data_IF_503651489651
#
_entry.id   IF_503651489651
#
_cell.length_a   1.000
_cell.length_b   1.000
_cell.length_c   1.000
_cell.angle_alpha   90.00
_cell.angle_beta   90.00
_cell.angle_gamma   90.00
#
_symmetry.space_group_name_H-M   'P 1'
#
loop_
_entity.id
_entity.type
_entity.pdbx_description
1 polymer ?
#
# COMPACT_ATOMS: atom_id res chain seq x y z
N UNK A 1 33.72 -0.37 -15.77
CA UNK A 1 32.60 -0.25 -14.64
C UNK A 1 31.86 0.34 -15.96
N UNK A 2 30.62 -0.74 -16.03
CA UNK A 2 29.51 -0.08 -16.80
C UNK A 2 28.54 0.81 -15.47
N UNK A 3 28.27 2.09 -15.44
CA UNK A 3 27.30 2.56 -14.73
C UNK A 3 25.68 2.30 -15.73
N UNK A 4 24.86 1.41 -14.99
CA UNK A 4 23.32 1.42 -15.01
C UNK A 4 22.66 3.11 -15.72
N UNK A 5 22.20 3.70 -16.21
CA UNK A 5 21.72 4.76 -16.40
C UNK A 5 20.06 3.69 -15.73
N UNK A 6 20.01 4.52 -14.62
CA UNK A 6 18.67 4.03 -14.16
C UNK A 6 17.58 5.50 -14.72
N UNK A 7 16.98 5.30 -15.67
CA UNK A 7 16.13 5.82 -16.50
C UNK A 7 14.72 6.13 -15.18
N UNK A 8 14.51 7.37 -14.83
CA UNK A 8 13.24 8.00 -14.29
C UNK A 8 12.40 7.36 -15.06
N UNK A 9 11.73 6.31 -14.47
CA UNK A 9 10.52 5.22 -15.46
C UNK A 9 9.25 6.37 -14.98
N UNK A 10 7.77 6.25 -16.04
CA UNK A 10 7.10 6.45 -15.64
C UNK A 10 6.01 6.52 -14.44
N UNK A 11 6.74 5.68 -13.96
CA UNK A 11 5.99 5.26 -12.62
C UNK A 11 5.79 6.46 -11.22
N UNK A 12 6.80 7.61 -11.46
CA UNK A 12 6.10 8.69 -11.01
C UNK A 12 5.06 9.87 -11.55
N UNK A 13 4.99 9.44 -12.62
CA UNK A 13 3.77 10.66 -13.24
C UNK A 13 2.71 10.28 -12.86
N UNK A 14 2.33 10.80 -11.76
CA UNK A 14 0.73 10.58 -10.78
C UNK A 14 0.00 11.03 -12.49
N UNK A 15 -0.07 12.19 -12.99
CA UNK A 15 -0.83 12.54 -13.82
C UNK A 15 -1.50 11.03 -15.26
N UNK A 16 -1.04 10.07 -15.52
CA UNK A 16 -1.60 9.06 -15.64
C UNK A 16 -2.20 7.71 -14.85
N UNK A 17 -2.01 8.09 -13.89
CA UNK A 17 -3.19 6.99 -13.14
C UNK A 17 -4.25 7.31 -13.11
N UNK A 18 -5.12 6.79 -13.08
CA UNK A 18 -6.36 6.52 -12.95
C UNK A 18 -7.14 6.98 -11.86
N UNK A 19 -8.06 7.71 -11.79
CA UNK A 19 -8.50 8.52 -10.11
C UNK A 19 -9.23 7.18 -9.45
N UNK A 20 -9.46 6.98 -8.29
CA UNK A 20 -9.80 5.74 -7.76
C UNK A 20 -11.49 6.05 -8.11
N UNK A 21 -12.14 4.81 -8.08
CA UNK A 21 -13.35 5.06 -7.57
C UNK A 21 -14.37 4.08 -6.68
N UNK A 22 -14.75 4.70 -5.63
CA UNK A 22 -14.96 3.06 -4.99
C UNK A 22 -16.43 2.30 -5.40
N UNK A 23 -15.89 0.94 -5.35
CA UNK A 23 -16.91 -0.04 -5.21
C UNK A 23 -18.49 -0.22 -4.67
N UNK A 24 -18.64 -1.37 -4.64
CA UNK A 24 -19.55 -1.68 -3.27
C UNK A 24 -18.91 -1.43 -1.95
N UNK A 25 -20.12 -0.65 -1.18
CA UNK A 25 -19.44 -0.89 0.28
C UNK A 25 -19.19 -2.04 0.97
N UNK A 26 -17.89 -2.31 1.56
CA UNK A 26 -17.37 -3.33 2.13
C UNK A 26 -17.47 -3.00 3.42
N UNK A 27 -16.97 -4.14 4.61
CA UNK A 27 -16.60 -4.43 5.68
C UNK A 27 -16.15 -5.56 6.34
N UNK A 28 -15.61 -5.00 7.06
CA UNK A 28 -14.52 -6.78 7.63
C UNK A 28 -13.42 -5.81 8.18
N UNK A 29 -12.47 -6.94 8.66
CA UNK A 29 -11.03 -6.88 8.77
C UNK A 29 -9.80 -7.00 7.78
N UNK A 30 -9.12 -6.13 7.63
CA UNK A 30 -7.87 -6.17 6.74
C UNK A 30 -6.86 -6.79 7.28
N UNK A 31 -6.15 -7.72 7.20
CA UNK A 31 -4.34 -7.72 8.33
C UNK A 31 -3.29 -7.67 7.31
N UNK A 32 -2.52 -7.09 7.24
CA UNK A 32 -1.30 -6.35 7.19
C UNK A 32 -0.36 -7.06 7.66
N UNK A 33 0.55 -8.09 7.11
CA UNK A 33 1.95 -8.11 7.70
C UNK A 33 2.90 -8.43 6.36
N UNK A 34 4.35 -7.46 6.56
CA UNK A 34 5.09 -6.57 5.52
C UNK A 34 6.31 -6.44 6.59
N UNK A 35 6.84 -5.85 6.07
CA UNK A 35 8.21 -4.94 6.34
C UNK A 35 7.95 -3.17 6.93
N UNK A 36 8.84 -2.70 7.65
CA UNK A 36 8.93 -2.01 8.42
C UNK A 36 8.77 -0.45 7.45
N UNK A 37 9.89 -0.81 6.18
CA UNK A 37 9.63 0.82 5.49
C UNK A 37 8.40 0.57 4.43
N UNK A 38 7.34 0.05 4.85
CA UNK A 38 6.09 -0.17 4.35
C UNK A 38 5.30 1.00 5.00
N UNK A 39 5.48 1.34 6.18
CA UNK A 39 4.65 1.51 7.14
C UNK A 39 3.99 2.97 6.69
N UNK A 40 4.83 3.70 6.51
CA UNK A 40 4.12 5.04 5.81
C UNK A 40 3.10 5.15 5.05
N UNK A 41 3.64 4.44 3.54
CA UNK A 41 2.88 4.15 2.57
C UNK A 41 1.63 3.62 3.37
N UNK A 42 1.43 2.01 3.80
CA UNK A 42 0.34 1.93 4.14
C UNK A 42 -0.36 2.74 5.31
N UNK A 43 0.20 3.55 6.24
CA UNK A 43 -0.57 4.45 7.22
C UNK A 43 -1.71 5.37 5.57
N UNK A 44 -0.81 5.73 5.20
CA UNK A 44 -1.85 7.09 3.24
C UNK A 44 -2.97 6.04 3.25
N UNK A 45 -2.49 4.96 2.78
CA UNK A 45 -3.48 3.93 2.38
C UNK A 45 -4.86 3.76 2.85
N UNK A 46 -4.90 3.66 4.49
CA UNK A 46 -5.92 3.28 5.75
C UNK A 46 -6.58 4.18 6.09
N UNK A 47 -6.19 6.06 5.83
CA UNK A 47 -6.78 7.09 5.70
C UNK A 47 -7.25 7.37 4.43
N UNK A 48 -6.74 6.81 3.26
CA UNK A 48 -7.47 7.15 1.90
C UNK A 48 -8.72 6.73 1.92
N UNK A 49 -8.52 5.33 2.54
CA UNK A 49 -9.69 3.82 2.00
C UNK A 49 -10.59 4.06 3.33
N UNK A 50 -10.11 4.29 4.39
CA UNK A 50 -11.42 4.71 5.46
C UNK A 50 -12.65 5.61 5.51
N UNK A 51 -11.93 6.74 4.37
CA UNK A 51 -13.03 7.80 3.83
C UNK A 51 -14.02 7.06 2.87
N UNK A 52 -13.52 5.92 1.81
CA UNK A 52 -14.79 5.24 1.17
C UNK A 52 -15.70 4.16 2.00
N UNK A 53 -15.06 3.19 2.98
CA UNK A 53 -15.11 2.30 3.33
C UNK A 53 -15.25 2.12 5.05
N UNK A 54 -15.73 2.86 5.71
CA UNK A 54 -15.50 3.42 7.31
C UNK A 54 -15.99 2.08 8.08
N UNK A 55 -16.22 1.14 7.93
CA UNK A 55 -16.74 -0.30 8.35
C UNK A 55 -15.72 -1.56 8.15
N UNK A 56 -14.64 -0.97 7.22
CA UNK A 56 -13.43 -1.55 7.07
C UNK A 56 -12.24 -1.25 8.62
N UNK A 57 -12.14 -1.87 9.06
CA UNK A 57 -10.68 -2.11 10.64
C UNK A 57 -9.75 -2.72 9.19
N UNK A 58 -8.53 -2.19 9.71
CA UNK A 58 -7.02 -2.03 9.47
C UNK A 58 -6.23 -2.86 10.36
N UNK A 59 -5.24 -3.83 10.49
CA UNK A 59 -4.44 -3.74 11.54
C UNK A 59 -2.96 -4.03 10.48
N UNK A 60 -2.04 -4.30 11.32
CA UNK A 60 -0.70 -4.49 10.57
C UNK A 60 0.36 -4.88 11.93
N UNK A 61 1.28 -5.83 11.36
CA UNK A 61 2.57 -6.28 11.84
C UNK A 61 3.56 -6.39 11.02
N UNK A 62 4.03 -5.12 10.70
CA UNK A 62 5.39 -4.82 10.12
C UNK A 62 6.56 -4.93 10.50
N UNK A 63 6.91 -6.18 10.30
CA UNK A 63 8.36 -6.33 11.16
C UNK A 63 9.27 -6.73 9.84
N UNK A 64 9.32 -7.53 9.06
CA UNK A 64 10.02 -7.84 8.23
C UNK A 64 9.39 -8.45 6.95
N UNK A 65 9.63 -8.50 5.89
CA UNK A 65 9.37 -9.44 4.15
C UNK A 65 9.26 -10.95 4.65
N UNK A 66 10.42 -11.28 5.52
CA UNK A 66 10.44 -12.79 6.19
C UNK A 66 8.79 -13.31 6.89
N UNK A 67 8.11 -12.30 7.96
CA UNK A 67 7.18 -12.76 8.78
C UNK A 67 5.88 -12.75 7.84
N UNK A 68 5.94 -11.90 6.85
CA UNK A 68 4.94 -11.42 6.01
C UNK A 68 4.73 -13.28 5.23
N UNK A 69 5.89 -14.13 4.96
CA UNK A 69 5.85 -15.32 4.13
C UNK A 69 5.77 -16.16 4.87
N UNK A 70 5.41 -15.86 6.35
CA UNK A 70 5.20 -16.81 7.75
C UNK A 70 6.44 -17.87 7.74
N UNK A 71 7.78 -17.25 7.53
CA UNK A 71 9.31 -17.55 7.99
C UNK A 71 9.41 -16.97 9.27
#
# INVERSE_FOLDING_TARGET
>A
MLALAVTRGDAQNLDRLSPYRPGPAVSGKLVAWGDDSQRSLLEHWKDGFRRYHPAVEVEDSLKSTATAMGA
#
